data_IF_158383519495
#
_entry.id   IF_158383519495
#
_cell.length_a   1.000
_cell.length_b   1.000
_cell.length_c   1.000
_cell.angle_alpha   90.00
_cell.angle_beta   90.00
_cell.angle_gamma   90.00
#
_symmetry.space_group_name_H-M   'P 1'
#
loop_
_entity.id
_entity.type
_entity.pdbx_description
1 polymer ?
#
# COMPACT_ATOMS: atom_id res chain seq x y z
N UNK A 1 1.98 -2.67 44.27
CA UNK A 1 1.02 -2.76 43.41
C UNK A 1 -0.03 -1.98 43.05
N UNK A 2 -0.14 -0.55 43.69
CA UNK A 2 -0.75 -0.07 42.97
C UNK A 2 -0.76 1.16 42.39
N UNK A 3 0.40 1.12 41.65
CA UNK A 3 0.92 1.84 40.99
C UNK A 3 0.53 1.69 39.67
N UNK A 4 0.61 0.48 39.14
CA UNK A 4 0.54 -0.47 38.14
C UNK A 4 -1.00 -0.62 37.36
N UNK A 5 -1.52 0.03 38.20
CA UNK A 5 -3.23 -0.21 38.06
C UNK A 5 -3.66 1.02 37.62
N UNK A 6 -3.03 2.33 38.08
CA UNK A 6 -3.26 3.84 37.49
C UNK A 6 -2.51 3.85 36.17
N UNK A 7 -1.57 3.66 35.77
CA UNK A 7 -1.19 3.43 34.14
C UNK A 7 -1.78 3.14 33.28
N UNK A 8 -2.44 2.01 33.59
CA UNK A 8 -3.86 0.92 32.90
C UNK A 8 -5.05 1.89 32.36
N UNK A 9 -5.12 2.89 33.43
CA UNK A 9 -6.11 3.31 33.53
C UNK A 9 -5.83 4.72 32.82
N UNK A 10 -4.71 5.53 32.94
CA UNK A 10 -4.35 6.31 32.13
C UNK A 10 -4.52 5.96 30.56
N UNK A 11 -3.78 5.15 30.09
CA UNK A 11 -3.92 4.32 28.99
C UNK A 11 -5.18 4.83 28.60
N UNK A 12 -6.40 3.53 29.16
CA UNK A 12 -7.45 3.35 28.71
C UNK A 12 -8.36 5.33 28.56
N UNK A 13 -8.29 5.78 29.40
CA UNK A 13 -8.61 7.29 29.50
C UNK A 13 -7.88 7.96 28.01
N UNK A 14 -6.93 8.09 27.51
CA UNK A 14 -6.08 8.41 26.88
C UNK A 14 -6.40 7.92 25.44
N UNK A 15 -7.04 6.22 25.25
CA UNK A 15 -7.37 5.68 24.31
C UNK A 15 -9.03 6.29 24.79
N UNK A 16 -9.83 6.33 25.30
CA UNK A 16 -11.00 6.87 24.82
C UNK A 16 -11.29 8.57 24.43
N UNK A 17 -10.24 9.45 24.90
CA UNK A 17 -10.32 10.64 24.78
C UNK A 17 -9.77 10.34 23.02
N UNK A 18 -8.29 9.86 22.40
CA UNK A 18 -8.76 9.78 21.16
C UNK A 18 -9.91 9.19 19.94
N UNK A 19 -10.20 8.32 20.67
CA UNK A 19 -11.35 7.58 20.09
C UNK A 19 -13.02 8.99 20.05
N UNK A 20 -13.31 10.15 21.04
CA UNK A 20 -14.20 10.94 21.17
C UNK A 20 -13.75 12.23 20.23
N UNK A 21 -12.04 12.36 20.19
CA UNK A 21 -11.68 13.12 19.19
C UNK A 21 -12.11 13.29 17.44
N UNK A 22 -12.39 11.81 17.24
CA UNK A 22 -12.58 11.35 15.71
C UNK A 22 -14.10 11.45 15.65
N UNK A 23 -14.75 11.89 16.49
CA UNK A 23 -16.52 11.43 16.61
C UNK A 23 -16.86 12.90 16.60
N UNK A 24 -16.25 14.02 16.96
CA UNK A 24 -16.67 15.49 16.32
C UNK A 24 -16.18 16.53 16.34
N UNK A 25 -15.26 15.96 14.93
CA UNK A 25 -15.15 16.75 13.48
C UNK A 25 -16.35 17.27 12.63
N UNK A 26 -17.40 18.40 12.96
CA UNK A 26 -18.32 18.48 11.97
C UNK A 26 -17.61 18.98 10.93
N UNK A 27 -17.08 18.39 9.64
CA UNK A 27 -15.99 19.07 8.16
C UNK A 27 -17.79 19.49 7.44
N UNK A 28 -17.58 21.16 8.05
CA UNK A 28 -18.98 21.85 7.57
C UNK A 28 -17.93 23.02 6.85
N UNK A 29 -17.61 22.94 5.43
CA UNK A 29 -16.97 23.84 4.61
C UNK A 29 -16.37 23.91 3.80
N UNK A 30 -15.31 23.13 3.41
CA UNK A 30 -14.57 22.66 1.92
C UNK A 30 -15.19 21.48 0.90
N UNK A 31 -16.52 21.53 0.56
CA UNK A 31 -16.26 20.76 -0.26
C UNK A 31 -16.11 20.01 -1.25
N UNK A 32 -15.20 20.92 -1.73
CA UNK A 32 -14.52 20.81 -2.84
C UNK A 32 -12.68 20.44 -2.25
N UNK A 33 -12.35 20.86 -1.09
CA UNK A 33 -10.38 20.60 -0.86
C UNK A 33 -10.21 19.13 -0.63
N UNK A 34 -11.11 18.75 0.78
CA UNK A 34 -11.24 17.24 0.72
C UNK A 34 -11.84 16.34 0.21
N UNK A 35 -11.10 14.87 -0.40
CA UNK A 35 -12.06 14.03 -0.73
C UNK A 35 -11.33 12.92 -0.13
N UNK A 36 -12.42 12.41 0.46
CA UNK A 36 -11.65 10.71 1.18
C UNK A 36 -12.59 9.61 0.52
N UNK A 37 -12.61 8.44 0.47
CA UNK A 37 -13.08 7.23 -0.17
C UNK A 37 -12.19 6.02 0.56
N UNK A 38 -13.04 4.87 -0.25
CA UNK A 38 -12.27 3.51 -0.52
C UNK A 38 -12.04 3.05 -2.14
N UNK A 39 -11.53 2.25 -2.12
CA UNK A 39 -11.04 1.78 -3.35
C UNK A 39 -10.52 0.18 -3.19
N UNK A 40 -10.43 -0.47 -4.16
CA UNK A 40 -10.41 -1.53 -4.28
C UNK A 40 -9.99 -1.89 -5.76
N UNK A 41 -9.31 -3.29 -6.15
CA UNK A 41 -9.27 -3.84 -7.25
C UNK A 41 -8.21 -5.39 -7.26
N UNK A 42 -7.85 -5.51 -8.62
CA UNK A 42 -6.88 -6.39 -8.64
C UNK A 42 -5.17 -5.88 -8.75
N UNK A 43 -4.61 -6.94 -9.23
CA UNK A 43 -3.22 -6.16 -8.95
C UNK A 43 -2.29 -7.50 -10.42
N UNK A 44 -1.56 -6.67 -10.80
CA UNK A 44 -0.71 -7.92 -11.51
C UNK A 44 0.68 -7.68 -11.59
N UNK A 45 1.33 -8.74 -11.16
CA UNK A 45 2.91 -8.67 -10.80
C UNK A 45 3.44 -9.28 -11.64
N UNK A 46 4.51 -8.18 -12.59
CA UNK A 46 5.80 -9.69 -13.28
C UNK A 46 6.90 -9.48 -12.56
N UNK A 47 7.70 -10.39 -12.28
CA UNK A 47 8.71 -10.41 -11.87
C UNK A 47 9.76 -11.10 -12.96
N UNK A 48 10.40 -9.52 -13.17
CA UNK A 48 11.95 -10.08 -14.27
C UNK A 48 12.67 -10.49 -13.44
N UNK A 49 13.11 -11.97 -13.32
CA UNK A 49 14.36 -12.65 -12.77
C UNK A 49 14.68 -13.32 -13.72
N UNK A 50 16.18 -13.63 -14.46
CA UNK A 50 16.51 -14.65 -15.35
C UNK A 50 16.78 -16.05 -14.92
N UNK A 51 15.71 -17.05 -15.24
CA UNK A 51 15.47 -18.23 -14.65
C UNK A 51 13.58 -18.85 -14.61
N UNK A 52 13.05 -17.82 -14.53
CA UNK A 52 11.90 -18.17 -13.78
C UNK A 52 10.51 -17.67 -15.24
N UNK A 53 10.31 -18.85 -15.63
CA UNK A 53 8.86 -18.97 -16.82
C UNK A 53 7.60 -18.31 -16.07
N UNK A 54 7.67 -16.87 -17.00
CA UNK A 54 6.51 -15.75 -16.79
C UNK A 54 5.59 -16.27 -15.77
N UNK A 55 5.38 -16.24 -14.49
CA UNK A 55 4.77 -16.54 -13.83
C UNK A 55 3.86 -15.01 -13.27
N UNK A 56 2.59 -14.68 -14.31
CA UNK A 56 1.85 -13.66 -13.57
C UNK A 56 1.76 -14.26 -12.54
N UNK A 57 1.43 -13.10 -11.53
CA UNK A 57 1.10 -13.12 -10.53
C UNK A 57 -0.23 -12.63 -10.45
N UNK A 58 -1.65 -12.85 -10.08
CA UNK A 58 -2.63 -11.74 -9.91
C UNK A 58 -3.35 -11.98 -8.29
N UNK A 59 -3.20 -10.56 -7.87
CA UNK A 59 -3.69 -10.34 -6.71
C UNK A 59 -4.51 -9.16 -6.82
N UNK A 60 -5.18 -9.04 -5.31
CA UNK A 60 -6.06 -8.02 -5.12
C UNK A 60 -5.88 -6.69 -4.39
N UNK A 61 -6.43 -5.98 -3.86
CA UNK A 61 -6.04 -4.95 -3.14
C UNK A 61 -7.34 -4.21 -2.61
N UNK A 62 -7.08 -3.68 -1.32
CA UNK A 62 -8.73 -3.20 -0.57
C UNK A 62 -7.87 -1.74 0.07
N UNK A 63 -8.16 -0.75 0.18
CA UNK A 63 -7.56 0.23 0.61
C UNK A 63 -8.82 2.09 0.60
N UNK A 64 -7.79 2.53 1.73
CA UNK A 64 -8.81 4.34 1.49
C UNK A 64 -7.87 4.82 1.27
N UNK A 65 -8.39 6.14 0.41
CA UNK A 65 -7.22 7.29 0.09
C UNK A 65 -8.22 8.37 0.72
N UNK A 66 -7.47 9.43 0.56
CA UNK A 66 -7.41 10.96 1.11
C UNK A 66 -6.66 11.56 0.11
N UNK A 67 -7.48 12.85 -0.73
CA UNK A 67 -7.25 13.70 -1.83
C UNK A 67 -7.45 15.00 -1.18
N UNK A 68 -6.15 15.86 -1.25
CA UNK A 68 -6.31 16.88 -0.90
C UNK A 68 -6.05 18.25 -2.23
N UNK A 69 -7.12 19.00 -2.61
CA UNK A 69 -6.63 19.65 -3.91
C UNK A 69 -5.98 20.74 -3.42
N UNK A 70 -4.73 21.08 -3.55
CA UNK A 70 -4.42 22.61 -3.17
C UNK A 70 -4.50 23.59 -4.00
N UNK A 71 -4.41 23.18 -5.46
CA UNK A 71 -4.54 24.25 -6.76
C UNK A 71 -5.46 23.78 -7.83
N UNK A 72 -5.91 24.71 -8.63
CA UNK A 72 -6.68 24.44 -10.06
C UNK A 72 -5.80 23.52 -10.94
N UNK A 73 -6.14 21.89 -11.04
CA UNK A 73 -5.26 21.24 -11.30
C UNK A 73 -3.76 20.52 -10.56
N UNK A 74 -3.85 20.59 -9.39
CA UNK A 74 -3.15 20.16 -8.82
C UNK A 74 -3.50 19.53 -7.23
N UNK A 75 -2.83 18.66 -6.80
CA UNK A 75 -3.30 18.47 -5.40
C UNK A 75 -2.78 16.90 -4.67
N UNK A 76 -2.49 16.22 -3.42
CA UNK A 76 -2.11 15.47 -2.91
C UNK A 76 -3.15 14.24 -2.36
N UNK A 77 -2.84 12.96 -2.80
CA UNK A 77 -3.51 11.83 -2.45
C UNK A 77 -2.77 10.72 -1.60
N UNK A 78 -2.77 10.72 -0.46
CA UNK A 78 -2.38 9.92 0.49
C UNK A 78 -3.63 8.73 0.49
N UNK A 79 -2.87 7.32 0.67
CA UNK A 79 -3.75 6.35 0.54
C UNK A 79 -3.00 5.09 1.57
N UNK A 80 -3.95 3.99 1.94
CA UNK A 80 -3.65 3.05 2.27
C UNK A 80 -4.04 1.85 2.25
N UNK A 81 -3.29 0.74 1.69
CA UNK A 81 -3.69 -0.21 0.55
C UNK A 81 -3.09 -1.30 1.29
N UNK A 82 -3.98 -2.20 1.66
CA UNK A 82 -3.89 -3.71 2.13
C UNK A 82 -3.88 -4.32 0.62
N UNK A 83 -2.65 -5.25 0.32
CA UNK A 83 -3.02 -6.00 -0.62
C UNK A 83 -2.66 -7.30 -0.41
N UNK A 84 -2.99 -8.46 -1.15
CA UNK A 84 -2.77 -10.14 -1.04
C UNK A 84 -2.34 -10.34 -2.64
N UNK A 85 -1.29 -11.44 -2.56
CA UNK A 85 -1.00 -11.69 -3.82
C UNK A 85 -0.78 -12.99 -3.51
N UNK A 86 -1.59 -14.32 -4.51
CA UNK A 86 -1.45 -15.76 -4.17
C UNK A 86 -0.34 -16.44 -5.58
N UNK A 87 0.53 -16.42 -4.88
CA UNK A 87 1.91 -16.81 -5.87
C UNK A 87 1.29 -18.46 -5.82
N UNK A 88 0.78 -19.39 -6.76
CA UNK A 88 0.62 -20.33 -7.19
C UNK A 88 2.35 -21.09 -7.46
N UNK A 89 2.33 -21.65 -6.78
CA UNK A 89 4.11 -22.13 -6.91
C UNK A 89 3.55 -23.65 -7.69
N UNK A 90 4.32 -23.58 -9.50
CA UNK A 90 4.75 -24.40 -10.20
C UNK A 90 5.45 -24.98 -9.41
N UNK A 91 5.19 -26.07 -8.82
CA UNK A 91 6.47 -27.47 -8.74
C UNK A 91 7.51 -27.47 -8.45
N UNK A 92 8.80 -26.08 -8.59
CA UNK A 92 10.19 -26.38 -8.45
C UNK A 92 10.59 -25.52 -7.68
N UNK A 93 10.09 -25.32 -5.94
CA UNK A 93 10.98 -24.41 -5.27
C UNK A 93 10.63 -25.43 -4.24
N UNK A 94 11.95 -26.70 -4.03
CA UNK A 94 12.35 -26.84 -2.70
C UNK A 94 13.77 -26.84 -2.76
N UNK A 95 14.21 -25.79 -2.81
CA UNK A 95 15.69 -25.84 -3.17
C UNK A 95 16.29 -24.38 -2.30
N UNK A 96 15.81 -23.75 -1.85
CA UNK A 96 16.10 -22.50 -1.05
C UNK A 96 16.22 -22.04 0.13
N UNK A 97 15.47 -22.73 1.18
CA UNK A 97 15.14 -22.75 2.44
C UNK A 97 15.14 -24.04 2.86
N UNK A 98 16.32 -24.57 3.88
CA UNK A 98 16.56 -25.70 4.85
C UNK A 98 14.92 -25.86 5.00
N UNK A 99 14.32 -27.24 4.64
CA UNK A 99 13.48 -27.75 4.86
C UNK A 99 13.21 -28.99 5.65
N UNK A 100 13.56 -28.47 6.74
CA UNK A 100 13.50 -29.76 8.16
C UNK A 100 12.08 -29.88 9.30
N UNK A 101 10.94 -29.08 8.30
CA UNK A 101 9.68 -29.46 8.99
C UNK A 101 8.86 -29.52 8.24
N UNK A 102 9.08 -30.11 6.84
CA UNK A 102 7.55 -29.24 6.03
C UNK A 102 7.39 -30.91 5.40
N UNK A 103 7.16 -31.78 5.85
CA UNK A 103 6.28 -32.78 5.32
C UNK A 103 4.78 -32.20 5.47
N UNK A 104 3.94 -32.16 4.40
CA UNK A 104 2.82 -31.96 4.47
C UNK A 104 2.26 -30.88 3.47
N UNK A 105 1.70 -31.39 2.29
CA UNK A 105 0.49 -30.65 1.65
C UNK A 105 0.28 -29.33 1.15
N UNK A 106 1.04 -29.06 0.26
CA UNK A 106 0.90 -27.99 -1.28
C UNK A 106 0.08 -26.60 -0.35
N UNK A 107 1.04 -25.83 -0.01
CA UNK A 107 0.43 -24.73 0.80
C UNK A 107 0.86 -23.42 -0.30
N UNK A 108 -0.10 -23.08 -0.61
CA UNK A 108 -0.34 -22.01 -1.47
C UNK A 108 0.25 -20.56 -0.45
N UNK A 109 1.28 -19.84 -0.91
CA UNK A 109 1.91 -18.97 -0.26
C UNK A 109 1.50 -17.83 -0.40
N UNK A 110 0.62 -17.11 0.68
CA UNK A 110 -0.12 -16.20 0.60
C UNK A 110 0.94 -14.92 0.85
N UNK A 111 0.94 -13.77 -0.04
CA UNK A 111 1.65 -13.20 0.45
C UNK A 111 1.09 -11.51 0.51
N UNK A 112 0.52 -10.75 2.04
CA UNK A 112 -0.16 -9.78 2.35
C UNK A 112 1.01 -8.52 2.81
N UNK A 113 0.54 -7.52 1.58
CA UNK A 113 1.06 -6.69 1.88
C UNK A 113 0.26 -5.13 2.53
N UNK A 114 1.37 -4.50 3.21
CA UNK A 114 0.06 -2.93 3.71
C UNK A 114 0.96 -1.99 2.55
N UNK A 115 0.24 -0.89 2.20
CA UNK A 115 1.00 -0.12 1.46
C UNK A 115 0.48 1.34 1.57
N UNK A 116 1.64 2.48 1.64
CA UNK A 116 1.51 3.92 1.73
C UNK A 116 1.75 4.64 1.16
N UNK A 117 0.65 4.71 -0.38
CA UNK A 117 1.14 5.71 -1.09
C UNK A 117 0.88 7.33 -0.88
N UNK A 118 1.77 7.72 -1.35
CA UNK A 118 1.72 9.87 -1.05
C UNK A 118 1.24 9.59 -3.09
N UNK A 119 0.73 10.35 -3.29
CA UNK A 119 0.77 10.64 -4.90
C UNK A 119 0.70 12.25 -5.01
N UNK A 120 1.17 12.59 -6.05
CA UNK A 120 0.81 13.93 -6.73
C UNK A 120 -0.22 13.68 -7.60
N UNK A 121 -1.31 14.33 -7.58
CA UNK A 121 -2.14 14.84 -8.99
C UNK A 121 -1.94 15.54 -9.95
N UNK A 122 -2.00 15.33 -10.98
CA UNK A 122 -2.09 16.62 -11.71
C UNK A 122 -3.08 16.70 -13.17
N UNK A 123 -3.78 17.63 -12.65
CA UNK A 123 -5.24 17.24 -14.17
C UNK A 123 -4.87 16.96 -15.74
N UNK A 124 -5.29 16.87 -16.26
CA UNK A 124 -4.90 16.62 -17.85
C UNK A 124 -5.67 16.87 -18.35
N UNK A 125 -6.37 18.54 -18.88
CA UNK A 125 -6.64 19.05 -19.41
C UNK A 125 -8.09 19.30 -19.28
N UNK A 126 -8.68 17.99 -17.89
CA UNK A 126 -9.83 18.30 -17.68
C UNK A 126 -9.51 17.78 -16.32
N UNK A 127 -10.40 18.31 -14.64
CA UNK A 127 -10.13 18.41 -13.14
C UNK A 127 -10.81 16.88 -13.26
N UNK A 128 -11.47 16.09 -14.24
CA UNK A 128 -11.83 14.67 -14.24
C UNK A 128 -10.37 13.85 -14.11
N UNK A 129 -9.64 13.97 -15.28
CA UNK A 129 -8.37 12.67 -15.44
C UNK A 129 -7.21 13.32 -15.28
N UNK A 130 -6.68 13.10 -14.21
CA UNK A 130 -5.65 13.22 -13.14
C UNK A 130 -4.50 12.36 -13.37
N UNK A 131 -3.52 12.41 -14.06
CA UNK A 131 -2.03 12.23 -13.70
C UNK A 131 -1.43 11.91 -12.12
N UNK A 132 -0.96 10.72 -11.94
CA UNK A 132 -0.88 10.53 -10.67
C UNK A 132 0.83 9.75 -10.55
N UNK A 133 1.45 10.34 -9.81
CA UNK A 133 3.01 10.26 -9.24
C UNK A 133 3.22 10.56 -7.99
N UNK A 134 4.02 9.03 -7.61
CA UNK A 134 4.67 9.55 -5.96
C UNK A 134 5.55 8.56 -5.67
N UNK A 135 6.14 8.27 -4.60
CA UNK A 135 6.04 7.05 -3.77
C UNK A 135 5.52 6.18 -2.87
N UNK A 136 5.90 5.19 -2.95
CA UNK A 136 4.79 4.16 -2.03
C UNK A 136 5.63 3.53 -0.77
N UNK A 137 5.44 3.22 0.06
CA UNK A 137 6.18 2.53 0.78
C UNK A 137 5.57 1.42 1.20
N UNK A 138 5.82 0.61 1.44
CA UNK A 138 5.10 -1.21 1.63
C UNK A 138 6.14 -1.85 2.53
N UNK A 139 5.09 -2.56 3.05
CA UNK A 139 5.63 -3.67 4.15
C UNK A 139 4.84 -4.83 4.21
N UNK A 140 5.66 -5.77 3.99
CA UNK A 140 4.92 -7.43 4.20
C UNK A 140 3.94 -7.60 5.75
N UNK A 141 2.78 -7.91 5.03
CA UNK A 141 2.29 -8.37 6.71
C UNK A 141 2.38 -9.50 7.43
N UNK A 142 3.71 -9.91 7.91
CA UNK A 142 3.51 -11.42 8.49
C UNK A 142 2.86 -11.39 10.01
N UNK A 143 2.11 -12.53 10.27
CA UNK A 143 1.36 -12.56 11.02
C UNK A 143 0.61 -11.29 12.00
N UNK A 144 -0.38 -11.45 10.82
CA UNK A 144 -1.95 -10.19 11.42
C UNK A 144 -1.50 -9.19 12.11
N UNK A 145 -0.40 -8.73 12.31
CA UNK A 145 0.07 -7.50 12.79
C UNK A 145 0.11 -6.24 12.02
N UNK A 146 -1.24 -5.61 11.67
CA UNK A 146 -1.24 -4.40 10.63
C UNK A 146 -0.71 -3.27 11.27
N UNK A 147 -0.32 -3.02 12.64
CA UNK A 147 0.39 -1.79 13.51
C UNK A 147 2.04 -1.98 13.01
N UNK A 148 2.10 -3.42 13.60
CA UNK A 148 3.77 -3.78 12.80
C UNK A 148 4.12 -3.60 11.69
N UNK A 149 3.10 -3.76 10.84
CA UNK A 149 3.68 -3.79 9.00
C UNK A 149 4.14 -2.04 8.90
N UNK A 150 3.00 -1.46 9.81
CA UNK A 150 3.03 -0.18 9.55
C UNK A 150 4.03 0.37 9.93
N UNK A 151 4.30 0.45 11.29
CA UNK A 151 5.86 0.94 11.90
C UNK A 151 7.13 0.47 10.66
N UNK A 152 6.74 -0.54 9.82
CA UNK A 152 8.11 -1.09 9.15
C UNK A 152 8.09 -0.23 7.83
N UNK A 153 6.60 -0.08 7.20
CA UNK A 153 6.71 0.60 6.34
C UNK A 153 7.59 2.03 6.44
N UNK A 154 6.90 2.91 7.48
CA UNK A 154 7.98 3.97 7.69
C UNK A 154 9.39 4.01 7.99
N UNK A 155 9.68 2.85 8.95
CA UNK A 155 11.26 2.35 9.09
C UNK A 155 12.55 1.54 8.62
N UNK A 156 11.84 1.56 6.68
CA UNK A 156 13.04 1.39 6.00
C UNK A 156 12.30 0.13 5.18
N UNK A 157 11.14 -0.30 5.50
CA UNK A 157 10.26 -1.47 4.34
C UNK A 157 10.52 -1.21 2.83
N UNK A 158 9.93 -1.62 2.00
CA UNK A 158 10.16 -1.80 0.11
C UNK A 158 9.44 -0.28 0.00
N UNK A 159 10.61 0.42 -0.72
CA UNK A 159 10.22 1.52 -1.49
C UNK A 159 10.20 1.50 -3.15
N UNK A 160 8.92 1.87 -3.60
CA UNK A 160 8.22 1.96 -4.79
C UNK A 160 8.34 2.92 -5.38
N UNK A 161 8.71 3.41 -6.59
CA UNK A 161 7.58 4.64 -7.32
C UNK A 161 6.04 4.40 -7.92
N UNK A 162 5.26 4.95 -8.21
CA UNK A 162 3.85 4.59 -8.72
C UNK A 162 3.94 6.14 -9.53
N UNK A 163 3.44 5.37 -10.71
CA UNK A 163 2.82 6.22 -12.17
C UNK A 163 1.50 5.62 -12.53
N UNK A 164 0.33 6.71 -12.88
CA UNK A 164 -1.15 6.20 -12.86
C UNK A 164 -1.80 7.18 -13.62
N UNK A 165 -3.12 7.29 -14.00
CA UNK A 165 -4.10 8.09 -14.47
C UNK A 165 -5.33 7.20 -13.07
N UNK A 166 -5.71 8.71 -12.55
CA UNK A 166 -7.03 8.66 -11.57
C UNK A 166 -8.20 9.48 -12.63
N UNK A 167 -9.19 8.71 -12.96
CA UNK A 167 -10.37 9.64 -13.65
C UNK A 167 -11.65 9.49 -12.17
N UNK A 168 -11.81 11.02 -12.00
CA UNK A 168 -12.92 10.99 -10.90
C UNK A 168 -14.27 11.07 -11.61
N UNK A 169 -14.97 10.66 -11.55
CA UNK A 169 -16.86 10.52 -11.37
C UNK A 169 -16.91 11.57 -10.28
N UNK A 170 -18.28 11.38 -10.08
CA UNK A 170 -18.63 12.25 -9.03
C UNK A 170 -18.87 11.36 -7.89
N UNK A 171 -18.86 9.90 -8.03
CA UNK A 171 -18.88 8.93 -6.87
C UNK A 171 -18.19 8.23 -6.90
N UNK A 172 -17.88 7.25 -8.32
CA UNK A 172 -17.08 6.51 -8.63
C UNK A 172 -15.60 7.14 -9.31
N UNK A 173 -14.66 6.40 -9.11
CA UNK A 173 -13.28 6.72 -9.43
C UNK A 173 -12.37 5.34 -10.02
N UNK A 174 -11.56 5.91 -11.26
CA UNK A 174 -11.39 4.73 -11.93
C UNK A 174 -9.61 4.78 -11.81
N UNK A 175 -8.63 3.82 -11.33
CA UNK A 175 -7.73 3.64 -11.48
C UNK A 175 -6.56 2.75 -11.66
N UNK A 176 -5.80 3.23 -12.74
CA UNK A 176 -4.83 2.48 -13.47
C UNK A 176 -3.23 3.18 -13.06
N UNK A 177 -2.22 1.87 -12.40
CA UNK A 177 -1.41 2.11 -12.04
C UNK A 177 -0.32 1.43 -12.14
N UNK A 178 1.05 2.18 -12.64
CA UNK A 178 2.19 0.93 -12.75
C UNK A 178 3.32 1.45 -11.62
N UNK A 179 3.61 0.31 -11.07
CA UNK A 179 4.59 0.55 -9.58
C UNK A 179 5.69 -0.35 -9.98
N UNK A 180 7.07 0.17 -9.76
CA UNK A 180 8.16 0.19 -9.90
C UNK A 180 8.67 0.35 -8.75
N UNK A 181 9.40 -1.42 -8.17
CA UNK A 181 10.06 -1.33 -6.87
C UNK A 181 11.65 -0.95 -7.19
N UNK A 182 11.85 -0.36 -6.35
CA UNK A 182 13.37 0.19 -6.34
C UNK A 182 14.53 -0.69 -5.37
N UNK A 183 14.04 -1.84 -5.22
CA UNK A 183 14.60 -2.86 -3.95
C UNK A 183 16.29 -2.83 -3.88
N UNK A 184 16.20 -1.82 -2.62
CA UNK A 184 17.13 -1.53 -2.08
C UNK A 184 17.30 -0.70 -0.83
N UNK A 185 17.00 -0.93 0.03
CA UNK A 185 17.04 0.17 1.17
C UNK A 185 18.01 -0.90 2.74
N UNK A 186 19.47 -1.02 2.38
CA UNK A 186 20.20 -0.96 3.22
C UNK A 186 21.29 -0.55 2.77
N UNK A 187 21.27 0.72 3.43
CA UNK A 187 22.48 1.49 3.72
C UNK A 187 22.84 2.84 2.64
N UNK A 188 22.19 4.17 2.69
CA UNK A 188 22.91 5.08 2.25
C UNK A 188 24.07 5.07 3.07
N UNK A 189 24.96 4.71 2.04
CA UNK A 189 26.67 4.56 1.84
C UNK A 189 26.88 3.31 0.95
N UNK A 190 26.78 3.28 0.28
CA UNK A 190 27.58 2.25 -1.21
C UNK A 190 26.95 1.65 -2.26
N UNK A 191 26.97 3.37 -3.03
CA UNK A 191 26.31 2.93 -4.74
C UNK A 191 27.38 2.06 -5.55
N UNK A 192 27.54 0.65 -5.47
CA UNK A 192 28.26 -0.15 -6.48
C UNK A 192 27.88 -1.31 -6.28
N UNK A 193 26.86 -1.82 -7.05
CA UNK A 193 27.18 -3.91 -8.00
C UNK A 193 26.01 -4.33 -6.33
N UNK A 194 25.05 -4.88 -6.58
CA UNK A 194 24.00 -5.74 -6.42
C UNK A 194 22.75 -6.00 -7.48
N UNK A 195 22.27 -7.34 -8.34
CA UNK A 195 21.87 -7.23 -9.25
C UNK A 195 20.41 -6.76 -9.38
N UNK A 196 20.21 -5.81 -10.19
CA UNK A 196 18.46 -5.07 -10.22
C UNK A 196 17.59 -5.97 -10.27
N UNK A 197 16.77 -6.43 -9.06
CA UNK A 197 15.68 -6.65 -8.98
C UNK A 197 14.52 -5.67 -9.18
N UNK A 198 14.15 -5.54 -10.55
CA UNK A 198 13.19 -4.56 -10.75
C UNK A 198 11.66 -5.29 -10.50
N UNK A 199 10.88 -5.09 -9.50
CA UNK A 199 9.57 -5.90 -9.29
C UNK A 199 8.88 -4.54 -9.48
N UNK A 200 8.11 -5.05 -11.12
CA UNK A 200 6.80 -4.63 -11.63
C UNK A 200 5.59 -4.68 -11.64
N UNK A 201 4.73 -4.04 -10.74
CA UNK A 201 3.37 -4.59 -11.07
C UNK A 201 2.79 -3.60 -11.77
N UNK A 202 1.21 -3.47 -12.72
CA UNK A 202 0.09 -3.42 -12.38
C UNK A 202 -0.84 -3.20 -11.97
N UNK A 203 -1.51 -2.38 -11.34
CA UNK A 203 -2.91 -2.04 -10.60
C UNK A 203 -3.77 -1.36 -11.56
N UNK A 204 -4.84 -2.06 -11.62
CA UNK A 204 -6.33 -1.30 -11.70
C UNK A 204 -7.06 -1.44 -10.37
N UNK A 205 -8.03 -0.43 -10.50
CA UNK A 205 -9.19 -0.52 -9.15
C UNK A 205 -10.43 0.63 -9.37
N UNK A 206 -10.87 0.49 -8.48
CA UNK A 206 -12.32 1.32 -8.64
C UNK A 206 -12.12 1.86 -7.29
N UNK A 207 -12.86 3.39 -7.00
CA UNK A 207 -12.73 3.91 -5.90
C UNK A 207 -14.41 4.50 -5.51
N UNK A 208 -14.89 4.57 -4.63
CA UNK A 208 -15.78 5.21 -4.28
C UNK A 208 -15.40 6.57 -3.20
N UNK A 209 -15.71 7.73 -3.92
CA UNK A 209 -15.51 8.56 -2.84
C UNK A 209 -16.98 9.13 -2.19
N UNK A 210 -16.97 9.47 -1.02
CA UNK A 210 -17.57 9.70 0.35
C UNK A 210 -18.01 11.20 0.34
#
# INVERSE_FOLDING_TARGET
MKKKRYMKKLFFAAAVLCVTAFSSTTVNAQSGFLHFGLKGGANLGKLDGKGYKDGFNLGYHLGGFAQVNLTKGFGVQGELIFSSTQTKTTSDFSEVYNTDNLSDNGKKIKLNYLSIPILANFSLGSPRIKLQVGPQFSALVSDKNVFKASNDAFNGGDVSGVAGLWIQLPIINISARYIVGFTDVKKIDDVANTGNWKNQAIQLGVGVTL
#
